data_IF_535016160352
#
_entry.id   IF_535016160352
#
_cell.length_a   1.000
_cell.length_b   1.000
_cell.length_c   1.000
_cell.angle_alpha   90.00
_cell.angle_beta   90.00
_cell.angle_gamma   90.00
#
_symmetry.space_group_name_H-M   'P 1'
#
loop_
_entity.id
_entity.type
_entity.pdbx_description
1 polymer ?
#
# COMPACT_ATOMS: atom_id res chain seq x y z
N UNK A 1 -39.72 65.17 -4.14
CA UNK A 1 -40.92 64.49 -3.92
C UNK A 1 -40.74 62.90 -4.41
N UNK A 2 -40.36 61.67 -3.62
CA UNK A 2 -40.12 60.61 -4.19
C UNK A 2 -38.86 59.78 -4.60
N UNK A 3 -38.30 59.87 -3.36
CA UNK A 3 -37.08 58.92 -3.46
C UNK A 3 -36.70 57.80 -4.14
N UNK A 4 -35.88 56.91 -4.58
CA UNK A 4 -35.43 55.65 -5.23
C UNK A 4 -34.74 55.14 -4.65
N UNK A 5 -35.07 53.85 -3.48
CA UNK A 5 -34.53 53.23 -2.96
C UNK A 5 -33.71 52.73 -3.45
N UNK A 6 -31.95 52.17 -3.08
CA UNK A 6 -31.36 51.45 -3.71
C UNK A 6 -31.55 50.17 -3.06
N UNK A 7 -31.91 49.17 -3.10
CA UNK A 7 -31.90 47.74 -2.77
C UNK A 7 -30.56 46.86 -2.64
N UNK A 8 -29.74 47.16 -1.31
CA UNK A 8 -28.70 46.43 -1.19
C UNK A 8 -28.78 45.44 -1.05
N UNK A 9 -29.39 44.38 -1.60
CA UNK A 9 -29.15 42.63 -1.41
C UNK A 9 -28.05 41.89 -1.17
N UNK A 10 -28.20 42.04 0.12
CA UNK A 10 -27.20 41.24 0.94
C UNK A 10 -26.91 40.04 0.53
N UNK A 11 -25.89 39.34 -0.18
CA UNK A 11 -26.19 37.47 -0.42
C UNK A 11 -25.52 37.18 0.79
N UNK A 12 -25.98 36.83 1.61
CA UNK A 12 -25.25 35.83 2.07
C UNK A 12 -25.05 34.82 1.59
N UNK A 13 -23.63 34.24 1.20
CA UNK A 13 -23.55 33.54 0.50
C UNK A 13 -23.62 32.38 2.18
N UNK A 14 -24.35 31.87 1.95
CA UNK A 14 -24.39 30.93 2.94
C UNK A 14 -23.01 29.13 2.07
N UNK A 15 -21.81 29.74 2.86
CA UNK A 15 -21.26 28.32 2.37
C UNK A 15 -21.77 27.11 2.97
N UNK A 16 -22.51 26.30 2.77
CA UNK A 16 -22.50 25.00 3.03
C UNK A 16 -21.37 24.11 2.94
N UNK A 17 -20.56 24.48 3.73
CA UNK A 17 -19.13 23.45 4.57
C UNK A 17 -20.37 22.38 5.08
N UNK A 18 -20.03 21.11 4.62
CA UNK A 18 -20.77 19.84 4.89
C UNK A 18 -19.72 19.84 6.59
N UNK A 19 -19.76 20.56 7.38
CA UNK A 19 -19.26 19.99 8.79
C UNK A 19 -19.73 18.44 9.52
N UNK A 20 -19.18 17.62 8.18
CA UNK A 20 -18.68 15.97 8.39
C UNK A 20 -18.45 15.98 9.87
N UNK A 21 -19.44 15.64 10.99
CA UNK A 21 -18.81 15.02 12.00
C UNK A 21 -18.04 13.80 11.85
N UNK A 22 -16.63 13.96 11.44
CA UNK A 22 -15.88 13.00 11.35
C UNK A 22 -15.66 11.59 12.49
N UNK A 23 -15.68 12.10 13.72
CA UNK A 23 -15.59 11.30 14.99
C UNK A 23 -17.25 10.60 14.99
N UNK A 24 -18.34 11.17 14.49
CA UNK A 24 -19.48 10.54 14.37
C UNK A 24 -19.60 9.85 13.24
N UNK A 25 -18.90 10.02 12.34
CA UNK A 25 -19.18 8.93 11.05
C UNK A 25 -18.07 7.38 11.76
N UNK A 26 -16.87 8.13 11.84
CA UNK A 26 -16.12 6.81 12.51
C UNK A 26 -16.73 6.04 13.35
N UNK A 27 -17.54 6.81 14.35
CA UNK A 27 -18.58 5.91 15.64
C UNK A 27 -19.31 5.04 14.59
N UNK A 28 -19.99 5.16 13.68
CA UNK A 28 -20.98 4.34 12.54
C UNK A 28 -20.58 3.28 12.54
N UNK A 29 -19.05 3.48 11.60
CA UNK A 29 -18.31 2.42 10.93
C UNK A 29 -17.85 1.15 11.54
N UNK A 30 -17.64 1.90 12.98
CA UNK A 30 -16.96 1.02 13.89
C UNK A 30 -17.90 0.53 15.28
N UNK A 31 -19.12 0.45 15.28
CA UNK A 31 -20.41 0.21 16.07
C UNK A 31 -20.47 -1.39 16.38
N UNK A 32 -20.21 -1.46 17.39
CA UNK A 32 -19.90 -3.17 18.15
C UNK A 32 -18.35 -3.48 18.26
N UNK A 33 -17.19 -2.99 17.25
CA UNK A 33 -16.12 -3.44 17.16
C UNK A 33 -15.32 -2.75 19.04
N UNK A 34 -14.17 -3.55 19.12
CA UNK A 34 -13.00 -3.50 19.98
C UNK A 34 -11.85 -3.41 19.53
N UNK A 35 -10.40 -2.86 20.08
CA UNK A 35 -9.21 -3.07 19.49
C UNK A 35 -8.70 -4.29 19.62
N UNK A 36 -9.30 -5.20 20.19
CA UNK A 36 -8.03 -6.79 20.54
C UNK A 36 -8.67 -7.49 18.80
N UNK A 37 -6.67 -7.77 19.09
CA UNK A 37 -6.60 -8.31 17.25
C UNK A 37 -7.27 -9.53 17.21
N UNK A 38 -7.94 -10.08 15.93
CA UNK A 38 -8.70 -11.46 15.78
C UNK A 38 -7.16 -12.66 14.97
N UNK A 39 -6.75 -12.85 16.71
CA UNK A 39 -5.17 -14.22 16.39
C UNK A 39 -4.56 -13.66 15.31
N UNK A 40 -4.71 -13.04 14.54
CA UNK A 40 -3.38 -12.25 13.45
C UNK A 40 -2.45 -11.93 13.77
N UNK A 41 -2.72 -11.39 14.93
CA UNK A 41 -1.16 -10.43 15.56
C UNK A 41 -0.64 -11.95 16.57
N UNK A 42 -0.54 -12.27 16.14
CA UNK A 42 0.36 -13.87 16.58
C UNK A 42 1.89 -13.72 16.15
N UNK A 43 1.75 -13.62 15.17
CA UNK A 43 2.86 -13.27 14.27
C UNK A 43 4.84 -12.41 15.07
N UNK A 44 3.66 -11.46 15.68
CA UNK A 44 4.82 -9.76 15.90
C UNK A 44 5.52 -10.47 17.30
N UNK A 45 5.16 -11.28 18.07
CA UNK A 45 6.13 -11.77 19.43
C UNK A 45 7.37 -12.54 18.97
N UNK A 46 7.06 -13.25 17.49
CA UNK A 46 8.52 -13.47 17.21
C UNK A 46 9.62 -13.18 16.45
N UNK A 47 9.21 -11.20 15.81
CA UNK A 47 10.04 -10.59 15.35
C UNK A 47 11.32 -10.64 16.35
N UNK A 48 12.13 -10.67 15.59
CA UNK A 48 13.84 -9.87 16.62
C UNK A 48 13.87 -9.08 16.28
N UNK A 49 13.00 -8.22 17.38
CA UNK A 49 13.01 -6.47 17.65
C UNK A 49 13.20 -6.27 19.33
N UNK A 50 13.71 -5.24 19.39
CA UNK A 50 13.42 -4.46 20.97
C UNK A 50 12.64 -3.79 21.34
N UNK A 51 11.98 -3.80 21.99
CA UNK A 51 10.99 -2.38 22.31
C UNK A 51 10.84 -2.04 23.35
N UNK A 52 11.57 -0.68 23.29
CA UNK A 52 11.39 0.63 24.46
C UNK A 52 10.74 1.40 24.51
N UNK A 53 10.29 1.78 25.81
CA UNK A 53 9.39 3.15 26.29
C UNK A 53 10.27 4.66 26.44
N UNK A 54 10.04 5.34 25.87
CA UNK A 54 10.67 6.53 25.34
C UNK A 54 10.01 7.80 25.83
N UNK A 55 10.51 8.82 26.54
CA UNK A 55 9.87 9.94 26.71
C UNK A 55 10.92 10.41 25.57
N UNK A 56 9.92 11.15 24.17
CA UNK A 56 10.54 11.77 22.84
C UNK A 56 10.45 13.31 22.83
N UNK A 57 8.89 13.29 23.74
CA UNK A 57 8.73 15.16 23.82
C UNK A 57 8.12 15.42 25.06
N UNK A 58 7.73 16.80 25.16
CA UNK A 58 7.27 17.69 26.39
C UNK A 58 6.13 18.53 25.73
N UNK A 59 4.63 18.09 25.81
CA UNK A 59 4.23 18.94 25.44
C UNK A 59 3.18 19.52 26.18
N UNK A 60 2.69 21.37 26.25
CA UNK A 60 2.26 21.64 27.33
C UNK A 60 2.58 21.14 29.02
N UNK A 61 4.24 20.78 29.20
CA UNK A 61 4.66 21.06 30.23
C UNK A 61 4.48 19.65 30.35
N UNK A 62 4.32 19.16 29.89
CA UNK A 62 3.73 17.15 30.18
C UNK A 62 4.60 16.29 29.59
N UNK A 63 5.26 15.52 30.15
CA UNK A 63 5.64 14.51 29.25
C UNK A 63 5.37 13.51 28.30
N UNK A 64 5.36 13.51 26.89
CA UNK A 64 4.81 12.39 26.25
C UNK A 64 6.07 10.86 26.44
N UNK A 65 5.55 9.86 26.25
CA UNK A 65 6.01 8.52 26.37
C UNK A 65 5.74 7.65 25.15
N UNK A 66 6.30 7.36 24.28
CA UNK A 66 5.95 6.38 23.18
C UNK A 66 6.52 4.76 23.23
N UNK A 67 6.75 4.06 22.37
CA UNK A 67 7.45 2.55 22.02
C UNK A 67 7.97 3.21 20.93
N UNK A 68 9.45 2.97 21.33
CA UNK A 68 10.65 2.70 20.48
C UNK A 68 11.22 1.25 19.84
N UNK A 69 10.79 1.06 18.86
CA UNK A 69 11.11 -0.49 18.25
C UNK A 69 12.11 -0.50 17.67
N UNK A 70 13.04 -1.22 17.46
CA UNK A 70 14.74 -1.84 16.60
C UNK A 70 14.60 -3.20 16.09
N UNK A 71 15.06 -2.90 15.43
CA UNK A 71 15.72 -4.56 14.91
C UNK A 71 16.79 -4.84 15.69
N UNK A 72 16.43 -6.02 16.55
CA UNK A 72 17.64 -6.60 17.60
C UNK A 72 18.99 -6.90 17.06
N UNK A 73 20.20 -6.85 17.67
CA UNK A 73 21.35 -6.60 17.80
C UNK A 73 21.67 -5.53 16.68
N UNK A 74 21.48 -4.53 15.88
CA UNK A 74 21.96 -3.78 15.23
C UNK A 74 21.78 -2.61 16.07
N UNK A 75 23.10 -2.31 15.67
CA UNK A 75 23.25 -1.30 16.54
C UNK A 75 24.36 0.03 16.00
N UNK A 76 23.49 1.61 15.89
CA UNK A 76 24.03 2.76 15.16
C UNK A 76 22.62 3.13 14.74
N UNK A 77 22.50 4.00 13.92
CA UNK A 77 21.97 5.06 13.45
C UNK A 77 20.89 3.93 12.00
N UNK A 78 19.25 3.80 12.48
CA UNK A 78 18.90 3.66 11.08
C UNK A 78 17.91 4.89 10.52
N UNK A 79 17.06 4.24 9.16
CA UNK A 79 15.93 5.28 9.15
C UNK A 79 15.19 4.88 9.91
N UNK A 80 13.83 6.11 10.15
CA UNK A 80 13.18 5.88 11.00
C UNK A 80 11.78 6.38 10.44
N UNK A 81 10.67 5.84 11.45
CA UNK A 81 9.73 5.97 10.51
C UNK A 81 8.65 6.40 12.32
N UNK A 82 8.16 7.51 12.17
CA UNK A 82 6.86 7.92 13.19
C UNK A 82 5.55 7.43 13.00
N UNK A 83 4.92 6.39 13.56
CA UNK A 83 4.04 5.27 13.62
C UNK A 83 2.52 5.72 14.52
N UNK A 84 1.67 6.59 13.85
CA UNK A 84 1.17 6.75 14.20
C UNK A 84 -0.43 6.20 14.28
N UNK A 85 -1.28 5.93 15.54
CA UNK A 85 -1.85 5.13 16.05
C UNK A 85 -3.26 5.62 15.35
N UNK A 86 -4.43 4.84 15.42
CA UNK A 86 -5.86 4.58 14.84
C UNK A 86 -6.35 5.36 15.96
N UNK A 87 -7.72 5.40 15.67
CA UNK A 87 -8.77 6.66 16.92
C UNK A 87 -8.63 5.85 18.31
N UNK A 88 -8.61 4.39 18.53
CA UNK A 88 -8.16 4.00 19.51
C UNK A 88 -6.99 4.34 20.40
N UNK A 89 -6.29 4.96 20.29
CA UNK A 89 -4.94 5.04 20.37
C UNK A 89 -3.79 4.14 20.72
N UNK A 90 -2.75 4.46 21.36
CA UNK A 90 -1.38 3.66 21.22
C UNK A 90 -1.72 2.45 22.04
N UNK A 91 -2.14 1.20 20.92
CA UNK A 91 -2.55 -0.57 21.71
C UNK A 91 -1.43 -0.89 20.96
N UNK A 92 -1.63 -2.43 21.11
CA UNK A 92 -0.70 -3.31 21.09
C UNK A 92 -0.51 -3.57 19.71
N UNK A 93 -1.94 -3.48 18.79
CA UNK A 93 -1.74 -3.83 17.52
C UNK A 93 -0.61 -2.37 16.22
N UNK A 94 -0.63 -1.14 17.25
CA UNK A 94 0.10 -0.63 17.01
C UNK A 94 1.70 -0.62 17.04
N UNK A 95 2.01 -1.00 18.33
CA UNK A 95 3.08 -1.66 18.68
C UNK A 95 3.46 -2.85 17.89
N UNK A 96 2.48 -3.74 17.67
CA UNK A 96 3.15 -4.73 16.60
C UNK A 96 3.06 -4.35 15.42
N UNK A 97 2.72 -3.00 14.47
CA UNK A 97 3.12 -2.98 13.44
C UNK A 97 4.09 -1.95 13.35
N UNK A 98 4.68 -1.31 14.41
CA UNK A 98 6.11 -0.81 14.56
C UNK A 98 6.95 -1.97 14.79
N UNK A 99 7.24 -3.32 15.13
CA UNK A 99 7.42 -4.32 15.37
C UNK A 99 7.86 -4.87 13.92
N UNK A 100 6.72 -4.72 13.17
CA UNK A 100 6.86 -5.34 12.21
C UNK A 100 7.77 -4.09 11.13
N UNK A 101 7.65 -2.90 11.15
CA UNK A 101 8.75 -2.17 10.53
C UNK A 101 9.68 -2.25 10.62
N UNK A 102 10.22 -2.30 12.20
CA UNK A 102 11.71 -2.59 12.88
C UNK A 102 12.13 -3.60 12.44
N UNK A 103 11.24 -5.05 11.73
CA UNK A 103 11.85 -6.38 10.98
C UNK A 103 12.28 -5.96 9.76
N UNK A 104 11.41 -4.77 9.17
CA UNK A 104 12.18 -4.89 7.85
C UNK A 104 13.59 -3.71 7.82
N UNK A 105 13.95 -3.24 8.61
CA UNK A 105 15.20 -2.63 9.08
C UNK A 105 15.43 -1.14 9.34
N UNK A 106 14.08 -0.95 9.98
CA UNK A 106 13.77 0.56 10.70
C UNK A 106 13.82 1.45 12.27
N UNK A 107 14.25 1.99 12.44
CA UNK A 107 13.76 2.06 14.12
C UNK A 107 12.27 3.05 13.42
N UNK A 108 11.16 2.41 14.91
CA UNK A 108 9.63 2.78 14.30
C UNK A 108 9.28 3.26 15.81
N UNK A 109 9.04 4.26 15.73
CA UNK A 109 8.57 5.17 17.29
C UNK A 109 7.13 5.14 17.17
N UNK A 110 6.52 4.22 17.59
CA UNK A 110 4.77 4.54 17.98
C UNK A 110 4.73 5.53 19.02
N UNK A 111 3.87 6.89 18.06
CA UNK A 111 3.76 7.90 19.25
C UNK A 111 2.55 7.80 19.78
N UNK A 112 2.33 8.56 20.99
CA UNK A 112 1.27 8.82 21.57
C UNK A 112 0.62 9.86 21.37
N UNK A 113 -0.36 10.16 20.74
CA UNK A 113 -1.23 11.43 20.50
C UNK A 113 -2.25 11.64 21.36
N UNK A 114 -2.68 10.44 22.27
CA UNK A 114 -3.84 10.58 23.47
C UNK A 114 -2.95 10.84 24.78
N UNK A 115 -1.88 11.24 25.37
CA UNK A 115 -1.37 11.67 26.67
C UNK A 115 -1.56 9.79 27.84
N UNK A 116 -1.34 9.15 26.75
CA UNK A 116 -1.21 7.90 27.71
C UNK A 116 -2.70 7.06 27.80
N UNK A 117 -4.12 7.78 27.08
CA UNK A 117 -5.22 7.26 27.06
C UNK A 117 -5.27 6.19 25.98
N UNK A 118 -6.27 5.26 25.56
CA UNK A 118 -6.62 4.35 24.95
C UNK A 118 -7.78 3.81 25.40
N UNK A 119 -8.84 3.59 23.94
CA UNK A 119 -10.05 3.31 24.20
C UNK A 119 -10.02 1.78 23.77
N UNK A 120 -11.27 1.45 24.14
CA UNK A 120 -11.82 -0.21 24.27
C UNK A 120 -13.07 -0.09 23.76
N UNK A 121 -14.08 0.99 23.69
CA UNK A 121 -15.30 0.85 23.45
C UNK A 121 -14.94 2.20 21.97
N UNK A 122 -16.26 2.41 20.72
CA UNK A 122 -16.26 3.11 19.96
C UNK A 122 -16.42 4.86 20.77
N UNK A 123 -17.13 4.77 21.45
CA UNK A 123 -17.79 5.71 22.79
C UNK A 123 -16.32 6.58 23.05
N UNK A 124 -15.76 6.13 23.64
CA UNK A 124 -14.54 6.30 24.08
C UNK A 124 -13.76 6.58 23.29
N UNK A 125 -13.49 5.89 21.98
CA UNK A 125 -12.89 6.63 21.02
C UNK A 125 -12.98 7.59 20.48
N UNK A 126 -14.40 7.89 19.82
CA UNK A 126 -15.16 9.07 19.60
C UNK A 126 -14.86 10.57 20.97
N UNK A 127 -14.67 10.07 21.75
CA UNK A 127 -14.36 11.05 22.87
C UNK A 127 -12.58 11.61 22.98
N UNK A 128 -11.81 10.43 22.77
CA UNK A 128 -10.52 10.64 22.43
C UNK A 128 -10.20 11.19 21.04
N UNK A 129 -10.77 10.74 20.34
CA UNK A 129 -10.25 12.05 19.04
C UNK A 129 -10.91 13.34 18.56
N UNK A 130 -12.41 13.71 19.78
CA UNK A 130 -12.84 14.65 19.29
C UNK A 130 -11.68 15.75 20.43
N UNK A 131 -11.52 15.18 21.60
CA UNK A 131 -10.38 15.80 22.69
C UNK A 131 -8.71 16.04 21.79
N UNK A 132 -8.64 15.55 21.21
CA UNK A 132 -7.31 15.44 20.50
C UNK A 132 -7.22 16.70 19.03
N UNK A 133 -8.92 16.64 18.09
CA UNK A 133 -9.04 17.03 17.20
C UNK A 133 -8.97 18.64 17.63
N UNK A 134 -9.18 19.35 19.07
CA UNK A 134 -9.08 20.25 19.98
C UNK A 134 -8.14 21.01 20.20
N UNK A 135 -7.24 19.86 20.60
CA UNK A 135 -5.96 20.12 20.54
C UNK A 135 -4.76 19.63 19.30
N UNK A 136 -5.15 19.89 18.22
CA UNK A 136 -4.59 20.10 17.03
C UNK A 136 -2.89 20.81 17.07
N UNK A 137 -3.26 22.10 17.32
CA UNK A 137 -1.63 22.45 17.92
C UNK A 137 -0.82 21.73 18.82
N UNK A 138 -1.58 21.35 19.33
CA UNK A 138 -0.44 19.96 20.53
C UNK A 138 -0.34 18.93 20.03
N UNK A 139 -1.09 18.37 19.32
CA UNK A 139 -0.67 16.80 18.47
C UNK A 139 0.38 17.40 17.83
N UNK A 140 0.61 18.63 16.82
CA UNK A 140 1.81 18.91 15.72
C UNK A 140 2.69 19.30 16.56
N UNK A 141 2.85 20.08 17.78
CA UNK A 141 3.91 20.02 18.66
C UNK A 141 4.75 18.54 19.10
N UNK A 142 3.64 17.65 19.07
CA UNK A 142 4.03 16.28 19.77
C UNK A 142 4.61 15.44 18.60
N UNK A 143 4.27 15.75 17.39
CA UNK A 143 4.70 14.74 16.07
C UNK A 143 6.11 15.67 15.64
N UNK A 144 6.32 16.76 15.68
CA UNK A 144 7.44 17.89 15.28
C UNK A 144 8.79 17.20 15.88
N UNK A 145 8.17 17.09 17.64
CA UNK A 145 9.45 16.69 18.65
C UNK A 145 9.71 15.13 18.60
N UNK A 146 8.89 14.41 17.90
CA UNK A 146 8.87 13.21 17.79
C UNK A 146 10.24 12.79 16.43
N UNK A 147 9.66 13.68 15.02
CA UNK A 147 11.22 14.13 14.24
C UNK A 147 12.25 14.47 14.70
N UNK A 148 12.33 15.67 15.55
CA UNK A 148 13.55 16.07 16.33
C UNK A 148 14.12 14.87 17.44
N UNK A 149 13.48 14.02 17.88
CA UNK A 149 13.66 13.00 18.98
C UNK A 149 14.41 11.80 17.94
N UNK A 150 13.64 11.58 17.07
CA UNK A 150 14.44 10.49 16.07
C UNK A 150 15.82 10.86 14.91
N UNK A 151 15.91 12.02 14.65
CA UNK A 151 16.93 12.90 14.11
C UNK A 151 18.32 12.87 14.91
N UNK A 152 17.94 13.25 15.94
CA UNK A 152 18.90 13.78 16.91
C UNK A 152 19.36 12.65 17.78
N UNK A 153 18.42 12.05 18.64
CA UNK A 153 18.57 10.65 19.67
C UNK A 153 19.23 9.75 19.05
N UNK A 154 18.43 9.23 18.10
CA UNK A 154 18.13 8.19 17.17
C UNK A 154 19.13 8.24 16.26
N UNK A 155 19.71 9.63 15.71
CA UNK A 155 20.66 9.88 15.06
C UNK A 155 19.93 9.34 13.21
N UNK A 156 18.86 9.13 12.74
CA UNK A 156 18.21 8.16 12.06
C UNK A 156 18.59 9.10 11.03
N UNK A 157 18.80 8.55 10.07
CA UNK A 157 19.37 9.79 8.41
C UNK A 157 18.74 10.00 7.90
N UNK A 158 17.19 9.32 8.04
CA UNK A 158 15.98 9.81 7.13
C UNK A 158 14.67 9.42 7.96
N UNK A 159 13.67 10.30 7.56
CA UNK A 159 12.69 9.88 8.66
C UNK A 159 11.05 10.12 7.69
N UNK A 160 10.51 9.01 8.07
CA UNK A 160 9.07 8.83 7.42
C UNK A 160 8.10 8.76 8.44
N UNK A 161 6.64 9.72 8.19
CA UNK A 161 5.25 9.56 8.80
C UNK A 161 4.38 8.14 8.22
N UNK A 162 3.98 7.55 9.10
CA UNK A 162 3.16 6.55 8.52
C UNK A 162 1.73 6.23 10.03
N UNK A 163 0.96 6.30 8.95
CA UNK A 163 -0.32 6.02 10.34
C UNK A 163 -1.78 5.71 8.96
N UNK A 164 -2.37 5.47 10.12
CA UNK A 164 -3.99 4.39 10.02
C UNK A 164 -5.58 5.54 10.63
N UNK A 165 -5.86 5.23 9.37
CA UNK A 165 -7.48 6.26 10.12
C UNK A 165 -7.33 7.62 10.25
N UNK A 166 -7.42 8.21 11.94
CA UNK A 166 -6.92 8.81 12.21
C UNK A 166 -5.37 9.21 12.11
N UNK A 167 -4.33 8.47 12.33
CA UNK A 167 -3.10 8.48 12.33
C UNK A 167 -2.85 9.10 10.58
N UNK A 168 -3.69 8.23 9.54
CA UNK A 168 -3.57 8.74 8.43
C UNK A 168 -3.78 9.99 8.18
N UNK A 169 -4.99 10.50 8.82
CA UNK A 169 -4.96 12.53 8.74
C UNK A 169 -3.96 12.69 9.31
N UNK A 170 -3.68 12.11 10.52
CA UNK A 170 -2.30 12.79 11.30
C UNK A 170 -0.63 12.52 10.61
N UNK A 171 -0.52 11.94 9.58
CA UNK A 171 1.07 11.41 8.98
C UNK A 171 1.04 12.68 7.40
N UNK A 172 -0.26 12.60 6.92
CA UNK A 172 -0.46 13.97 6.15
C UNK A 172 -0.52 15.01 6.94
N UNK A 173 -0.89 15.33 8.04
CA UNK A 173 -0.69 16.82 9.18
C UNK A 173 0.75 16.47 9.61
N UNK A 174 1.29 15.48 9.55
CA UNK A 174 2.86 15.78 10.08
C UNK A 174 3.52 16.79 9.06
N UNK A 175 3.33 15.86 7.74
CA UNK A 175 4.24 16.67 6.04
C UNK A 175 3.65 17.82 6.13
N UNK A 176 2.51 18.13 6.52
CA UNK A 176 2.52 19.40 6.52
C UNK A 176 2.60 20.50 6.78
N UNK A 177 3.07 20.50 8.31
CA UNK A 177 3.49 20.88 9.54
C UNK A 177 5.18 20.66 9.15
N UNK A 178 5.69 19.64 8.54
CA UNK A 178 7.13 19.54 8.27
C UNK A 178 7.45 19.14 6.68
N UNK A 179 7.21 20.29 5.41
CA UNK A 179 7.11 19.80 4.85
C UNK A 179 8.28 19.96 3.87
N UNK A 180 9.71 19.53 4.49
CA UNK A 180 10.87 19.96 4.29
C UNK A 180 11.60 18.88 4.84
N UNK A 181 11.38 18.92 5.92
CA UNK A 181 11.84 17.48 6.71
C UNK A 181 12.16 16.39 6.77
N UNK A 182 10.27 15.83 6.82
CA UNK A 182 10.07 14.41 6.14
C UNK A 182 10.90 13.86 5.32
N UNK A 183 11.14 12.78 4.94
CA UNK A 183 11.77 11.96 3.69
C UNK A 183 10.54 11.52 2.88
N UNK A 184 9.25 11.13 3.57
CA UNK A 184 8.45 10.68 3.01
C UNK A 184 7.14 10.24 3.89
N UNK A 185 5.85 10.22 3.61
CA UNK A 185 4.75 10.06 4.27
C UNK A 185 3.70 8.79 3.88
N UNK A 186 3.24 7.97 4.64
CA UNK A 186 2.14 7.28 4.35
C UNK A 186 1.01 7.19 4.88
N UNK A 187 0.00 7.41 4.36
CA UNK A 187 -1.04 7.67 4.77
C UNK A 187 -2.36 6.22 4.26
N UNK A 188 -2.79 5.51 5.58
CA UNK A 188 -3.78 4.54 5.43
C UNK A 188 -5.31 5.07 5.80
N UNK A 189 -6.60 5.08 4.51
CA UNK A 189 -7.81 5.19 4.89
C UNK A 189 -7.98 6.88 5.71
N UNK A 190 -6.65 7.60 5.67
CA UNK A 190 -7.22 9.30 6.89
C UNK A 190 -7.76 9.93 5.98
N UNK A 191 -8.59 10.60 6.38
CA UNK A 191 -9.14 12.08 5.79
C UNK A 191 -7.97 12.96 4.71
N UNK A 192 -8.15 13.17 3.68
CA UNK A 192 -7.51 13.76 2.88
C UNK A 192 -7.26 15.27 3.30
N UNK A 193 -6.63 15.95 2.39
CA UNK A 193 -6.37 16.97 1.73
C UNK A 193 -6.86 17.50 0.75
N UNK A 194 -7.84 18.06 0.12
CA UNK A 194 -8.23 18.43 -1.08
C UNK A 194 -8.20 19.66 -1.83
N UNK A 195 -7.34 20.89 -1.41
CA UNK A 195 -6.74 21.79 -1.83
C UNK A 195 -5.24 21.87 -2.00
N UNK A 196 -5.16 22.01 -3.25
CA UNK A 196 -3.75 22.00 -3.93
C UNK A 196 -2.93 23.04 -3.67
N UNK A 197 -2.92 24.35 -3.16
CA UNK A 197 -2.26 25.11 -2.11
C UNK A 197 -1.75 24.56 -1.09
N UNK A 198 -2.58 24.02 -0.24
CA UNK A 198 -2.35 23.19 0.93
C UNK A 198 -1.14 22.46 0.79
N UNK A 199 -1.13 21.65 -0.38
CA UNK A 199 -0.23 20.09 -0.77
C UNK A 199 1.02 20.55 -1.50
N UNK A 200 0.94 21.93 -2.08
CA UNK A 200 2.45 22.47 -2.72
C UNK A 200 3.56 22.62 -2.01
N UNK A 201 3.47 23.02 -0.72
CA UNK A 201 4.65 23.40 0.27
C UNK A 201 5.32 21.57 0.52
N UNK A 202 4.59 20.44 0.05
CA UNK A 202 5.13 19.44 0.42
C UNK A 202 6.42 18.97 -0.40
N UNK A 203 7.36 18.58 0.13
CA UNK A 203 8.93 18.29 -0.71
C UNK A 203 9.41 16.83 -0.68
N UNK A 204 8.30 16.37 -0.17
CA UNK A 204 8.35 14.73 -0.04
C UNK A 204 7.40 13.70 -0.92
N UNK A 205 7.67 12.35 -1.26
CA UNK A 205 7.02 11.76 -1.74
C UNK A 205 5.78 11.29 -0.89
N UNK A 206 4.73 11.30 -1.40
CA UNK A 206 3.15 10.49 -0.62
C UNK A 206 2.66 9.78 -0.98
N UNK A 207 2.43 8.33 -0.37
CA UNK A 207 2.23 7.09 -0.37
C UNK A 207 0.48 7.01 0.68
N UNK A 208 -0.52 6.69 -0.51
CA UNK A 208 -1.82 6.78 0.30
C UNK A 208 -2.76 5.32 -0.49
N UNK A 209 -3.22 4.89 0.53
CA UNK A 209 -3.88 3.68 0.97
C UNK A 209 -5.64 3.87 0.98
N UNK A 210 -6.63 3.80 0.08
CA UNK A 210 -7.70 3.74 0.56
C UNK A 210 -8.82 2.43 0.25
N UNK A 211 -9.73 2.35 0.82
CA UNK A 211 -11.15 1.54 0.14
C UNK A 211 -12.18 1.96 -0.34
N UNK A 212 -12.92 1.45 -1.01
CA UNK A 212 -13.23 2.00 -2.44
C UNK A 212 -14.91 1.37 -1.78
N UNK A 213 -15.06 0.75 -0.87
CA UNK A 213 -15.97 0.81 0.13
C UNK A 213 -16.39 1.95 1.31
N UNK A 214 -15.28 2.51 1.31
CA UNK A 214 -15.56 3.32 2.67
C UNK A 214 -16.02 4.45 2.48
N UNK A 215 -17.06 4.63 3.45
CA UNK A 215 -18.14 5.29 3.64
C UNK A 215 -18.06 6.78 3.91
N UNK A 216 -16.71 7.01 4.95
CA UNK A 216 -16.25 7.79 5.86
C UNK A 216 -15.31 8.82 5.18
N UNK A 217 -14.57 8.31 3.78
CA UNK A 217 -13.81 8.84 2.80
C UNK A 217 -14.23 8.18 1.34
N UNK A 218 -15.91 9.04 0.77
CA UNK A 218 -15.82 8.91 -0.68
C UNK A 218 -15.11 8.92 -1.49
N UNK A 219 -15.45 8.15 -2.47
CA UNK A 219 -14.71 8.48 -3.94
C UNK A 219 -14.23 9.63 -4.12
N UNK A 220 -15.50 10.59 -4.33
CA UNK A 220 -15.28 12.28 -4.88
C UNK A 220 -13.99 12.87 -4.05
N UNK A 221 -13.63 12.33 -2.54
CA UNK A 221 -12.64 13.19 -1.77
C UNK A 221 -11.19 12.65 -2.23
N UNK A 222 -11.24 10.99 -2.56
CA UNK A 222 -10.22 10.25 -3.22
C UNK A 222 -9.82 10.89 -4.06
N UNK A 223 -10.42 10.88 -5.42
CA UNK A 223 -10.41 11.55 -6.86
C UNK A 223 -10.09 12.81 -6.68
N UNK A 224 -10.79 13.55 -5.69
CA UNK A 224 -9.91 15.03 -5.39
C UNK A 224 -8.47 15.32 -4.94
N UNK A 225 -8.38 14.54 -3.50
CA UNK A 225 -7.29 14.73 -3.24
C UNK A 225 -6.43 13.92 -4.72
N UNK A 226 -5.95 13.05 -5.11
CA UNK A 226 -5.47 12.59 -6.18
C UNK A 226 -5.23 14.21 -7.52
N UNK A 227 -6.46 14.69 -7.40
CA UNK A 227 -6.13 15.92 -8.63
C UNK A 227 -5.51 16.73 -7.90
N UNK A 228 -5.44 17.41 -6.24
CA UNK A 228 -5.43 18.21 -5.43
C UNK A 228 -2.92 17.65 -5.62
N UNK A 229 -2.88 16.96 -5.50
CA UNK A 229 -1.77 16.14 -5.61
C UNK A 229 -1.47 16.04 -6.67
N UNK A 230 -1.42 16.24 -7.45
CA UNK A 230 -1.46 16.68 -9.11
C UNK A 230 -1.01 18.08 -9.59
N UNK A 231 -2.17 18.53 -9.20
CA UNK A 231 -2.12 19.76 -9.36
C UNK A 231 -0.93 20.59 -8.72
N UNK A 232 -0.65 20.20 -6.99
CA UNK A 232 0.28 20.73 -6.52
C UNK A 232 1.61 20.25 -7.35
N UNK A 233 2.30 19.66 -7.84
CA UNK A 233 3.02 19.19 -8.07
C UNK A 233 4.12 18.17 -7.07
N UNK A 234 3.35 17.22 -6.31
CA UNK A 234 3.75 16.15 -5.50
C UNK A 234 4.63 15.15 -5.70
N UNK A 235 5.40 14.62 -5.74
CA UNK A 235 5.09 12.66 -6.44
C UNK A 235 4.25 12.72 -5.04
N UNK A 236 3.71 11.44 -6.19
CA UNK A 236 2.79 11.09 -4.90
C UNK A 236 1.79 9.50 -5.57
N UNK A 237 1.44 8.22 -5.09
CA UNK A 237 1.22 7.13 -5.18
C UNK A 237 -0.32 6.77 -4.51
N UNK A 238 -1.17 7.06 -5.31
CA UNK A 238 -2.34 6.69 -4.18
C UNK A 238 -3.06 5.21 -5.06
N UNK A 239 -3.54 4.41 -3.96
CA UNK A 239 -3.86 3.02 -4.27
C UNK A 239 -5.48 3.25 -4.03
N UNK A 240 -6.29 2.34 -4.40
CA UNK A 240 -7.36 2.20 -4.19
C UNK A 240 -7.88 0.99 -3.67
N UNK A 241 -8.63 0.17 -2.88
CA UNK A 241 -8.57 -1.14 -2.85
C UNK A 241 -10.22 -1.70 -3.23
N UNK A 242 -10.28 -2.57 -4.11
CA UNK A 242 -12.02 -2.55 -4.48
C UNK A 242 -12.72 -3.66 -3.54
N UNK A 243 -13.98 -3.37 -2.97
CA UNK A 243 -14.70 -3.43 -2.20
C UNK A 243 -14.15 -3.74 -0.70
N UNK A 244 -12.97 -2.92 -0.30
CA UNK A 244 -12.35 -2.75 1.13
C UNK A 244 -13.32 -1.86 1.34
N UNK A 245 -13.46 -1.57 3.16
CA UNK A 245 -14.23 -0.61 3.44
C UNK A 245 -13.08 0.37 4.76
N UNK A 246 -13.94 1.05 5.43
CA UNK A 246 -12.63 2.20 6.11
C UNK A 246 -12.29 0.47 7.25
N UNK A 247 -10.51 1.09 7.93
CA UNK A 247 -9.95 0.38 8.27
C UNK A 247 -9.78 -1.06 7.90
N UNK A 248 -9.89 -1.46 6.39
CA UNK A 248 -9.48 -3.08 6.06
C UNK A 248 -7.94 -3.34 6.33
N UNK A 249 -6.68 -2.84 6.75
CA UNK A 249 -5.71 -3.02 7.02
C UNK A 249 -5.41 -3.19 8.46
N UNK A 250 -6.47 -2.96 9.61
CA UNK A 250 -6.61 -3.37 10.80
C UNK A 250 -6.79 -4.86 10.91
N UNK A 251 -6.72 -5.76 11.62
CA UNK A 251 -6.79 -7.22 12.29
C UNK A 251 -7.16 -7.01 12.96
N UNK A 252 -7.62 -6.39 13.85
CA UNK A 252 -8.70 -6.09 15.17
C UNK A 252 -9.84 -5.93 14.79
N UNK A 253 -10.39 -5.68 13.41
CA UNK A 253 -11.73 -4.43 13.50
C UNK A 253 -12.34 -5.99 12.38
N UNK A 254 -13.52 -5.91 12.31
CA UNK A 254 -14.70 -6.33 11.47
C UNK A 254 -14.17 -6.23 9.63
N UNK A 255 -14.14 -5.31 9.59
CA UNK A 255 -13.79 -4.44 8.41
C UNK A 255 -12.43 -5.24 7.62
N UNK A 256 -11.64 -5.79 8.40
CA UNK A 256 -10.11 -6.51 8.15
C UNK A 256 -10.32 -7.26 6.83
N UNK A 257 -9.62 -6.24 5.71
CA UNK A 257 -9.55 -7.06 4.89
C UNK A 257 -7.77 -7.46 4.36
N UNK A 258 -7.44 -8.80 4.60
CA UNK A 258 -6.50 -9.25 4.71
C UNK A 258 -5.28 -9.15 3.43
N UNK A 259 -5.98 -9.83 2.38
CA UNK A 259 -5.16 -9.22 1.14
C UNK A 259 -5.13 -8.05 0.80
N UNK A 260 -6.28 -7.21 1.15
CA UNK A 260 -5.95 -5.42 0.63
C UNK A 260 -5.19 -4.87 1.77
N UNK A 261 -5.00 -5.45 3.18
CA UNK A 261 -3.84 -5.30 3.81
C UNK A 261 -1.85 -5.46 3.59
N UNK A 262 -2.16 -6.91 2.67
CA UNK A 262 -1.09 -7.36 2.68
C UNK A 262 -0.69 -7.00 1.64
N UNK A 263 -1.47 -5.94 0.54
CA UNK A 263 -0.84 -5.23 -0.81
C UNK A 263 -0.32 -4.22 -0.52
N UNK A 264 -1.11 -3.45 0.44
CA UNK A 264 -0.97 -2.09 0.63
C UNK A 264 0.79 -2.08 1.69
N UNK A 265 0.55 -3.37 2.44
CA UNK A 265 1.87 -3.29 3.33
C UNK A 265 3.03 -3.61 2.25
N UNK A 266 3.00 -4.41 1.51
CA UNK A 266 4.01 -4.17 0.18
C UNK A 266 4.33 -3.20 -0.49
N UNK A 267 3.21 -2.82 -0.91
CA UNK A 267 3.53 -1.29 -1.66
C UNK A 267 4.34 -0.22 -0.28
N UNK A 268 3.71 -0.60 0.86
CA UNK A 268 4.17 0.51 1.77
C UNK A 268 5.89 0.33 2.24
N UNK A 269 6.50 -1.07 2.52
CA UNK A 269 7.72 -1.52 2.63
C UNK A 269 8.48 -1.24 0.88
N UNK A 270 7.89 -1.30 0.37
CA UNK A 270 8.47 -1.12 -1.03
C UNK A 270 9.07 0.73 -1.28
N UNK A 271 8.28 1.07 -0.85
CA UNK A 271 8.03 2.71 -0.92
C UNK A 271 8.94 3.25 -0.04
N UNK A 272 8.91 2.81 1.36
CA UNK A 272 9.95 3.03 2.64
C UNK A 272 11.44 2.87 2.07
N UNK A 273 11.70 1.83 1.62
CA UNK A 273 12.85 1.17 0.87
C UNK A 273 13.32 1.87 -0.07
N UNK A 274 12.73 2.94 -0.77
CA UNK A 274 13.07 3.70 -1.97
C UNK A 274 13.46 4.90 -1.65
N UNK A 275 12.63 5.47 -0.35
CA UNK A 275 12.81 6.81 -0.06
C UNK A 275 13.47 6.88 0.92
N UNK A 276 13.52 6.16 1.69
CA UNK A 276 14.23 6.07 2.87
C UNK A 276 16.39 5.86 3.29
N UNK A 277 16.30 5.64 1.92
CA UNK A 277 17.92 5.07 1.77
C UNK A 277 18.82 6.34 2.20
N UNK A 278 20.37 5.91 3.34
CA UNK A 278 21.03 7.40 3.40
C UNK A 278 21.64 7.45 2.10
N UNK A 279 21.41 9.17 1.65
CA UNK A 279 21.86 10.02 1.04
C UNK A 279 23.83 10.11 1.02
N UNK A 280 24.09 9.26 0.18
CA UNK A 280 25.38 9.49 0.06
C UNK A 280 25.35 9.77 -1.40
N UNK A 281 26.20 10.75 -1.67
CA UNK A 281 26.62 11.60 -2.41
C UNK A 281 27.20 11.17 -3.87
N UNK A 282 26.89 11.37 -5.55
CA UNK A 282 27.59 11.18 -6.47
C UNK A 282 27.90 9.57 -6.49
N UNK A 283 27.01 9.43 -8.00
CA UNK A 283 27.07 7.94 -8.43
C UNK A 283 27.82 8.40 -9.68
N UNK A 284 29.17 8.10 -9.62
CA UNK A 284 29.89 8.25 -11.01
C UNK A 284 29.57 6.35 -11.31
N UNK A 285 29.59 6.36 -13.19
CA UNK A 285 28.82 5.51 -13.39
C UNK A 285 29.58 3.75 -13.49
N UNK A 286 28.54 3.04 -12.63
CA UNK A 286 28.63 1.51 -13.29
C UNK A 286 28.94 0.81 -14.31
N UNK A 287 29.63 0.33 -15.00
CA UNK A 287 30.16 -0.15 -16.54
C UNK A 287 30.82 -1.50 -16.14
N UNK A 288 30.78 -2.43 -16.62
CA UNK A 288 29.53 -3.07 -17.70
C UNK A 288 29.49 -4.42 -17.76
N UNK A 289 28.63 -5.35 -16.59
CA UNK A 289 27.40 -5.76 -17.71
C UNK A 289 27.09 -5.22 -18.12
N UNK A 290 26.72 -5.22 -19.79
CA UNK A 290 26.09 -4.37 -20.26
C UNK A 290 24.21 -4.11 -19.92
N UNK A 291 23.89 -3.26 -19.09
CA UNK A 291 22.74 -3.00 -18.17
C UNK A 291 22.22 -1.85 -19.39
N UNK A 292 21.28 -2.29 -19.79
CA UNK A 292 20.16 -1.78 -20.46
C UNK A 292 19.89 -0.12 -19.99
N UNK A 293 20.35 0.92 -20.26
CA UNK A 293 19.94 2.73 -19.77
C UNK A 293 18.69 2.38 -19.11
N UNK A 294 17.27 1.61 -19.90
CA UNK A 294 16.17 1.56 -19.23
C UNK A 294 16.20 0.52 -17.60
N UNK A 295 16.73 -0.66 -17.43
CA UNK A 295 17.29 -1.58 -16.07
C UNK A 295 17.74 -0.47 -15.25
N UNK A 296 18.56 0.60 -15.52
CA UNK A 296 19.01 1.75 -14.40
C UNK A 296 17.40 2.31 -14.44
N UNK A 297 16.99 3.22 -15.49
CA UNK A 297 15.65 3.83 -15.28
C UNK A 297 14.66 3.30 -14.52
N UNK A 298 14.72 2.32 -14.60
CA UNK A 298 13.64 0.99 -13.70
C UNK A 298 14.03 1.19 -12.32
N UNK A 299 15.50 0.52 -12.13
CA UNK A 299 15.88 0.24 -11.15
C UNK A 299 15.61 1.58 -9.88
N UNK A 300 15.89 2.95 -10.52
CA UNK A 300 15.86 4.19 -10.39
C UNK A 300 14.46 5.00 -10.03
N UNK A 301 13.46 4.29 -10.97
CA UNK A 301 11.83 4.94 -10.87
C UNK A 301 11.42 4.75 -10.22
N UNK A 302 10.24 5.11 -9.38
CA UNK A 302 8.97 5.31 -9.46
C UNK A 302 7.95 4.48 -9.99
N UNK A 303 6.30 4.20 -9.62
CA UNK A 303 5.56 3.50 -10.39
C UNK A 303 5.01 4.30 -11.81
N UNK A 304 5.19 5.67 -12.13
CA UNK A 304 5.00 6.11 -12.54
C UNK A 304 6.27 6.08 -14.01
N UNK A 305 7.41 6.17 -13.50
CA UNK A 305 7.97 5.26 -14.45
C UNK A 305 8.34 4.09 -15.10
N UNK A 306 7.63 3.30 -14.21
CA UNK A 306 7.20 2.08 -15.19
C UNK A 306 6.21 2.58 -15.62
N UNK A 307 4.95 3.04 -16.02
CA UNK A 307 3.85 3.37 -16.90
C UNK A 307 4.36 4.15 -18.04
N UNK A 308 5.34 5.19 -17.68
CA UNK A 308 6.10 6.16 -19.09
C UNK A 308 6.66 4.33 -19.95
N UNK A 309 7.44 4.00 -18.99
CA UNK A 309 8.35 3.05 -19.62
C UNK A 309 7.44 2.00 -20.65
N UNK A 310 6.16 1.46 -19.80
CA UNK A 310 5.22 0.67 -20.41
C UNK A 310 4.41 1.37 -21.74
N UNK A 311 4.30 2.67 -21.63
CA UNK A 311 4.37 3.06 -22.64
C UNK A 311 5.29 3.40 -24.04
N UNK A 312 6.22 3.52 -23.29
CA UNK A 312 7.49 3.41 -24.17
C UNK A 312 7.86 2.38 -25.03
N UNK A 313 7.08 0.72 -24.21
CA UNK A 313 8.27 -0.46 -24.77
C UNK A 313 7.02 -1.08 -25.66
N UNK A 314 5.42 -0.32 -25.29
CA UNK A 314 4.39 -0.76 -26.12
C UNK A 314 4.53 -0.34 -27.50
N UNK A 315 5.71 0.23 -27.88
CA UNK A 315 5.65 1.17 -29.18
C UNK A 315 7.15 0.21 -30.12
N UNK A 316 7.88 -0.14 -28.84
CA UNK A 316 8.89 -1.58 -29.48
C UNK A 316 9.36 -2.40 -28.73
N UNK A 317 9.47 -3.46 -29.32
CA UNK A 317 9.58 -5.20 -29.53
C UNK A 317 10.86 -4.73 -28.75
N UNK A 318 11.91 -4.22 -28.94
CA UNK A 318 13.67 -3.87 -28.46
C UNK A 318 13.48 -4.06 -26.68
N UNK A 319 12.45 -2.60 -26.68
CA UNK A 319 12.61 -2.36 -24.88
C UNK A 319 11.39 -3.71 -24.11
N UNK A 320 10.56 -4.00 -24.95
CA UNK A 320 9.74 -5.59 -24.39
C UNK A 320 10.84 -6.52 -24.11
N UNK A 321 11.73 -6.55 -24.99
CA UNK A 321 12.56 -7.81 -24.74
C UNK A 321 13.70 -7.41 -23.42
N UNK A 322 14.22 -6.42 -23.28
CA UNK A 322 14.74 -5.48 -22.23
C UNK A 322 13.73 -5.73 -20.62
N UNK A 323 12.72 -5.19 -20.72
CA UNK A 323 11.79 -5.62 -19.82
C UNK A 323 11.54 -7.04 -18.91
N UNK A 324 11.58 -8.47 -20.43
CA UNK A 324 11.43 -9.21 -19.61
C UNK A 324 12.50 -9.76 -19.31
N UNK A 325 13.84 -9.46 -19.57
CA UNK A 325 15.07 -9.72 -19.23
C UNK A 325 15.05 -9.18 -17.67
N UNK A 326 14.75 -8.21 -17.10
CA UNK A 326 14.16 -7.84 -16.12
C UNK A 326 13.68 -8.34 -15.12
N UNK A 327 12.81 -9.57 -15.55
CA UNK A 327 12.11 -10.52 -14.62
C UNK A 327 13.06 -11.42 -14.13
N UNK A 328 14.31 -11.46 -14.90
CA UNK A 328 15.62 -12.66 -13.76
C UNK A 328 16.31 -11.41 -13.27
N UNK A 329 16.27 -10.18 -13.25
CA UNK A 329 17.33 -9.55 -12.14
C UNK A 329 17.32 -9.79 -10.65
N UNK A 330 18.15 -9.99 -9.88
CA UNK A 330 18.53 -9.60 -8.70
C UNK A 330 18.05 -8.89 -7.78
N UNK A 331 18.20 -7.49 -8.41
CA UNK A 331 17.87 -6.75 -7.52
C UNK A 331 15.84 -6.27 -7.65
N UNK A 332 14.83 -7.02 -6.65
CA UNK A 332 13.78 -6.55 -6.55
C UNK A 332 13.36 -5.64 -6.81
N UNK A 333 13.55 -4.34 -6.97
CA UNK A 333 13.05 -3.15 -7.25
C UNK A 333 12.79 -3.02 -8.80
N UNK A 334 14.04 -3.44 -9.58
CA UNK A 334 14.14 -3.54 -11.07
C UNK A 334 13.02 -4.43 -11.43
N UNK A 335 13.08 -5.77 -10.61
CA UNK A 335 12.80 -7.12 -11.15
C UNK A 335 10.88 -6.67 -11.12
N UNK A 336 10.36 -6.32 -10.10
CA UNK A 336 9.00 -6.15 -9.60
C UNK A 336 8.23 -4.52 -10.67
N UNK A 337 9.24 -4.02 -11.10
CA UNK A 337 8.90 -2.57 -12.18
C UNK A 337 8.83 -2.78 -13.16
N UNK A 338 9.82 -3.54 -13.98
CA UNK A 338 9.59 -4.66 -14.84
C UNK A 338 8.47 -5.30 -15.31
N UNK A 339 8.38 -6.42 -14.16
CA UNK A 339 7.01 -7.19 -14.10
C UNK A 339 5.67 -5.96 -14.45
N UNK A 340 5.76 -4.92 -13.80
CA UNK A 340 4.41 -4.02 -13.74
C UNK A 340 4.33 -3.17 -15.47
N UNK A 341 5.60 -2.62 -15.68
CA UNK A 341 5.88 -2.28 -16.97
C UNK A 341 5.28 -3.11 -18.23
N UNK A 342 5.58 -4.45 -18.11
CA UNK A 342 5.06 -5.51 -19.12
C UNK A 342 3.48 -5.64 -19.18
N UNK A 343 3.16 -6.12 -17.79
CA UNK A 343 1.86 -6.11 -17.92
C UNK A 343 0.67 -4.73 -18.62
N UNK A 344 1.21 -3.31 -18.17
CA UNK A 344 0.67 -2.36 -18.66
C UNK A 344 1.41 -2.25 -20.10
N UNK A 345 2.20 -2.77 -20.65
CA UNK A 345 2.48 -2.68 -21.95
C UNK A 345 1.79 -3.19 -23.08
N UNK A 346 1.20 -4.49 -22.33
CA UNK A 346 0.82 -6.27 -23.22
C UNK A 346 -0.43 -5.99 -22.78
N UNK A 347 -1.36 -5.33 -22.09
CA UNK A 347 -2.88 -4.73 -21.96
C UNK A 347 -3.15 -4.26 -23.14
N UNK A 348 -2.74 -3.69 -23.58
CA UNK A 348 -2.94 -3.18 -25.17
C UNK A 348 -2.54 -3.63 -26.39
N UNK A 349 -1.20 -4.50 -25.81
CA UNK A 349 -0.51 -4.75 -27.14
C UNK A 349 -0.03 -6.14 -26.86
N UNK A 350 -0.87 -7.49 -27.11
CA UNK A 350 -0.59 -8.45 -26.25
C UNK A 350 0.24 -9.31 -27.11
N UNK A 351 0.25 -9.45 -28.30
CA UNK A 351 1.36 -10.12 -29.45
C UNK A 351 2.97 -9.33 -29.22
N UNK A 352 3.21 -8.41 -27.83
CA UNK A 352 4.72 -8.16 -27.80
C UNK A 352 5.24 -9.60 -26.96
N UNK A 353 4.41 -10.27 -26.31
CA UNK A 353 5.33 -11.37 -25.40
C UNK A 353 4.83 -12.62 -26.49
N UNK A 354 4.67 -12.44 -27.68
CA UNK A 354 5.05 -13.67 -28.74
C UNK A 354 5.82 -14.25 -28.45
N UNK A 355 7.38 -13.62 -28.49
CA UNK A 355 8.48 -14.35 -28.61
C UNK A 355 9.23 -14.92 -27.17
N UNK A 356 8.67 -14.53 -25.99
CA UNK A 356 8.95 -14.58 -24.88
C UNK A 356 8.34 -15.42 -23.68
N UNK A 357 7.28 -16.31 -24.47
CA UNK A 357 7.03 -17.71 -23.72
C UNK A 357 7.69 -18.30 -22.73
N UNK A 358 8.75 -18.43 -23.15
CA UNK A 358 10.10 -19.60 -22.68
C UNK A 358 10.96 -19.03 -21.04
N UNK A 359 11.06 -17.63 -21.81
CA UNK A 359 11.49 -16.77 -20.34
C UNK A 359 10.71 -16.26 -19.71
N UNK A 360 9.47 -16.27 -19.44
CA UNK A 360 8.16 -15.72 -18.94
C UNK A 360 8.11 -16.77 -17.67
N UNK A 361 8.34 -18.20 -18.66
CA UNK A 361 8.41 -19.18 -17.72
C UNK A 361 9.35 -19.46 -16.88
N UNK A 362 10.76 -19.39 -17.21
CA UNK A 362 12.18 -19.78 -16.59
C UNK A 362 11.74 -18.46 -15.29
N UNK A 363 11.18 -17.62 -15.23
CA UNK A 363 10.94 -16.11 -14.04
C UNK A 363 9.99 -16.76 -13.59
N UNK A 364 8.64 -17.36 -13.54
CA UNK A 364 7.94 -18.10 -13.18
C UNK A 364 8.85 -19.48 -12.76
N UNK A 365 9.32 -20.11 -12.69
CA UNK A 365 10.00 -20.80 -11.91
C UNK A 365 11.16 -20.41 -10.84
N UNK A 366 11.47 -19.77 -11.32
CA UNK A 366 13.06 -18.75 -10.55
C UNK A 366 12.32 -18.24 -9.42
N UNK A 367 10.64 -17.47 -9.69
CA UNK A 367 10.24 -17.08 -8.32
C UNK A 367 9.82 -17.75 -7.05
N UNK A 368 10.76 -18.11 -6.22
CA UNK A 368 10.17 -18.60 -4.76
C UNK A 368 10.52 -17.60 -3.78
N UNK A 369 10.65 -16.07 -4.67
CA UNK A 369 11.02 -15.25 -3.40
C UNK A 369 10.47 -13.58 -3.90
N UNK A 370 9.49 -13.63 -4.94
CA UNK A 370 9.23 -11.87 -5.10
C UNK A 370 7.67 -11.97 -5.07
N UNK A 371 6.91 -10.62 -4.23
CA UNK A 371 5.55 -10.81 -4.28
C UNK A 371 5.03 -10.36 -5.20
N UNK A 372 5.33 -9.22 -6.74
CA UNK A 372 4.81 -8.81 -7.75
C UNK A 372 4.87 -9.52 -8.85
N UNK A 373 5.89 -10.35 -8.71
CA UNK A 373 5.65 -11.42 -10.08
C UNK A 373 4.79 -12.57 -9.96
N UNK A 374 4.97 -12.77 -8.49
CA UNK A 374 3.68 -14.00 -8.24
C UNK A 374 1.80 -13.80 -8.45
N UNK A 375 2.03 -12.31 -8.17
CA UNK A 375 0.74 -11.88 -9.18
C UNK A 375 0.68 -11.45 -10.73
N UNK A 376 1.46 -11.40 -11.41
CA UNK A 376 1.53 -10.40 -12.17
C UNK A 376 1.74 -11.95 -13.41
N UNK A 377 2.76 -12.59 -13.29
CA UNK A 377 2.94 -13.65 -14.40
C UNK A 377 2.05 -14.40 -14.50
N UNK A 378 1.49 -14.79 -14.11
CA UNK A 378 0.07 -15.68 -14.71
C UNK A 378 -1.19 -15.00 -15.40
N UNK A 379 -0.72 -13.53 -15.31
CA UNK A 379 -1.77 -12.69 -16.04
C UNK A 379 -0.88 -12.99 -17.73
N UNK A 380 0.17 -12.29 -16.84
CA UNK A 380 1.22 -12.43 -18.89
C UNK A 380 1.36 -13.54 -19.47
N UNK A 381 1.61 -14.78 -18.57
CA UNK A 381 1.72 -16.08 -19.34
C UNK A 381 -0.24 -16.23 -19.98
N UNK A 382 -1.05 -15.95 -19.66
CA UNK A 382 -2.41 -15.79 -19.88
C UNK A 382 -2.30 -15.09 -21.37
N UNK A 383 -1.59 -14.30 -21.70
CA UNK A 383 -1.57 -13.69 -23.17
C UNK A 383 -0.85 -14.01 -24.45
N UNK A 384 -0.16 -15.02 -23.63
CA UNK A 384 0.59 -15.63 -24.98
C UNK A 384 0.34 -17.26 -25.51
N UNK A 385 0.45 -17.33 -26.35
CA UNK A 385 0.37 -18.40 -27.21
C UNK A 385 1.19 -19.56 -26.70
N UNK A 386 0.61 -20.47 -25.91
CA UNK A 386 1.24 -21.82 -25.39
C UNK A 386 1.71 -23.10 -26.04
N UNK A 387 2.70 -24.06 -26.07
CA UNK A 387 2.54 -25.08 -27.11
C UNK A 387 2.03 -26.46 -25.88
N UNK A 388 1.55 -26.99 -26.19
CA UNK A 388 0.75 -27.82 -25.25
C UNK A 388 2.04 -28.60 -24.02
N UNK A 389 3.29 -28.11 -24.38
CA UNK A 389 4.20 -28.49 -23.17
C UNK A 389 4.64 -27.52 -22.18
N UNK A 390 4.63 -26.07 -23.11
CA UNK A 390 4.44 -25.10 -22.04
C UNK A 390 3.12 -24.92 -20.84
N UNK A 391 1.81 -25.19 -21.71
CA UNK A 391 0.31 -25.08 -21.49
C UNK A 391 0.57 -25.91 -19.92
N UNK A 392 1.14 -27.19 -19.99
CA UNK A 392 1.45 -28.12 -19.04
C UNK A 392 1.96 -27.91 -17.65
N UNK A 393 2.88 -26.35 -18.18
CA UNK A 393 4.15 -25.83 -17.11
C UNK A 393 3.16 -24.82 -16.53
N UNK A 394 2.21 -23.87 -16.95
CA UNK A 394 1.57 -22.87 -16.50
C UNK A 394 0.70 -23.57 -15.70
N UNK A 395 -0.07 -24.65 -16.78
CA UNK A 395 -1.25 -24.87 -15.35
C UNK A 395 -0.59 -25.74 -13.98
N UNK A 396 0.48 -26.68 -13.98
CA UNK A 396 1.04 -27.06 -12.61
C UNK A 396 1.24 -25.88 -12.01
N UNK A 397 2.16 -24.44 -12.76
CA UNK A 397 2.20 -23.52 -11.46
C UNK A 397 1.12 -22.78 -11.00
N UNK A 398 -0.10 -23.04 -11.65
CA UNK A 398 -1.26 -21.78 -11.31
C UNK A 398 -2.03 -22.99 -10.29
N UNK A 399 -1.95 -24.49 -10.67
CA UNK A 399 -2.37 -25.16 -10.09
C UNK A 399 -1.69 -24.88 -8.44
N UNK A 400 -0.11 -25.45 -8.12
CA UNK A 400 0.18 -24.91 -6.80
C UNK A 400 0.23 -23.63 -5.99
N UNK A 401 0.00 -22.75 -7.21
CA UNK A 401 -0.59 -21.04 -6.71
C UNK A 401 -1.86 -21.21 -5.77
N UNK A 402 -2.95 -21.96 -6.57
CA UNK A 402 -4.04 -21.57 -5.57
C UNK A 402 -4.33 -22.60 -5.04
N UNK A 403 -3.28 -23.87 -4.20
CA UNK A 403 -2.81 -24.31 -3.22
C UNK A 403 -2.44 -23.65 -2.22
N UNK A 404 -1.41 -23.17 -2.22
CA UNK A 404 -0.01 -22.46 -1.66
C UNK A 404 -0.13 -21.05 -1.26
N UNK A 405 -1.23 -20.84 -2.07
CA UNK A 405 -1.57 -18.77 -1.43
C UNK A 405 -3.28 -18.36 -1.28
N UNK A 406 -3.69 -17.76 -0.31
CA UNK A 406 -4.40 -17.58 0.86
C UNK A 406 -5.11 -16.40 0.17
N UNK A 407 -4.18 -15.76 -0.25
CA UNK A 407 -4.72 -14.28 -1.45
C UNK A 407 -5.77 -14.67 -2.40
N UNK A 408 -6.90 -13.30 -2.44
CA UNK A 408 -8.19 -13.40 -3.54
C UNK A 408 -7.14 -12.95 -5.20
N UNK A 409 -6.48 -11.90 -5.17
CA UNK A 409 -6.21 -11.89 -6.55
C UNK A 409 -5.24 -12.71 -7.12
N UNK A 410 -4.41 -13.36 -5.79
CA UNK A 410 -3.60 -14.12 -6.77
C UNK A 410 -3.76 -15.51 -7.10
N UNK A 411 -5.24 -15.83 -6.62
CA UNK A 411 -5.76 -17.05 -7.16
C UNK A 411 -6.69 -17.03 -8.44
N UNK A 412 -7.31 -15.18 -8.21
CA UNK A 412 -7.91 -14.67 -9.20
C UNK A 412 -7.09 -14.58 -10.66
N UNK A 413 -5.84 -14.66 -10.31
CA UNK A 413 -4.95 -14.25 -11.65
C UNK A 413 -4.31 -15.61 -12.29
N UNK A 414 -4.38 -16.44 -10.87
CA UNK A 414 -4.12 -17.91 -11.03
C UNK A 414 -5.14 -18.89 -12.22
N UNK A 415 -6.55 -18.16 -11.88
CA UNK A 415 -7.58 -18.61 -12.57
C UNK A 415 -7.41 -18.27 -13.76
N UNK A 416 -7.53 -17.08 -14.06
CA UNK A 416 -7.18 -16.46 -15.56
C UNK A 416 -6.14 -17.15 -16.60
N UNK A 417 -5.17 -17.21 -15.50
CA UNK A 417 -4.07 -18.15 -16.64
C UNK A 417 -4.78 -19.60 -17.02
N UNK A 418 -5.43 -20.72 -15.69
CA UNK A 418 -5.69 -21.47 -15.95
C UNK A 418 -7.12 -21.68 -16.88
N UNK A 419 -8.27 -20.29 -17.02
CA UNK A 419 -8.98 -20.43 -18.21
C UNK A 419 -8.58 -20.10 -19.46
N UNK A 420 -7.50 -18.78 -19.72
CA UNK A 420 -6.48 -19.21 -20.98
C UNK A 420 -6.14 -20.65 -21.07
N UNK A 421 -5.11 -20.96 -20.57
CA UNK A 421 -5.04 -22.77 -21.19
C UNK A 421 -6.32 -23.42 -21.15
N UNK A 422 -6.91 -23.65 -20.67
CA UNK A 422 -8.68 -24.44 -21.12
C UNK A 422 -9.04 -23.73 -22.62
N UNK A 423 -8.93 -22.30 -22.39
CA UNK A 423 -9.34 -21.47 -24.17
C UNK A 423 -8.56 -22.60 -25.22
N UNK A 424 -7.48 -22.24 -25.31
CA UNK A 424 -5.60 -22.31 -25.93
C UNK A 424 -5.92 -23.55 -26.55
N UNK A 425 -6.34 -24.92 -25.50
CA UNK A 425 -5.94 -25.99 -25.64
C UNK A 425 -6.98 -26.80 -25.04
N UNK A 426 -8.08 -27.56 -25.89
CA UNK A 426 -9.17 -28.56 -25.66
C UNK A 426 -8.52 -29.50 -25.50
N UNK A 427 -7.50 -30.18 -25.66
CA UNK A 427 -7.25 -31.25 -25.14
C UNK A 427 -6.72 -31.20 -23.24
N UNK A 428 -6.49 -30.81 -23.01
CA UNK A 428 -6.47 -30.51 -21.67
C UNK A 428 -7.78 -29.81 -20.71
N UNK A 429 -8.60 -29.69 -21.22
CA UNK A 429 -9.91 -28.96 -20.68
C UNK A 429 -10.73 -29.88 -19.94
N UNK A 430 -10.59 -31.27 -20.93
CA UNK A 430 -11.51 -32.74 -19.74
C UNK A 430 -11.17 -32.62 -18.48
N UNK A 431 -9.63 -32.82 -18.51
CA UNK A 431 -8.38 -32.99 -17.31
C UNK A 431 -9.03 -31.66 -16.17
N UNK A 432 -9.17 -30.69 -16.44
CA UNK A 432 -9.09 -29.07 -15.73
C UNK A 432 -10.82 -29.72 -15.35
N UNK A 433 -11.38 -30.15 -16.18
CA UNK A 433 -12.95 -29.69 -15.65
C UNK A 433 -13.08 -31.01 -14.19
N UNK A 434 -12.40 -32.10 -14.60
CA UNK A 434 -12.78 -33.15 -13.70
C UNK A 434 -12.05 -32.71 -12.40
N UNK A 435 -10.72 -32.07 -12.46
CA UNK A 435 -10.34 -31.77 -11.49
C UNK A 435 -10.90 -30.45 -10.52
N UNK A 436 -11.78 -29.13 -11.52
CA UNK A 436 -12.22 -28.56 -10.53
C UNK A 436 -13.46 -29.20 -10.02
N UNK A 437 -14.45 -30.06 -10.50
CA UNK A 437 -15.22 -31.25 -10.15
C UNK A 437 -14.60 -31.43 -8.56
N UNK A 438 -14.14 -32.28 -8.40
CA UNK A 438 -13.36 -32.48 -7.35
C UNK A 438 -13.11 -31.56 -6.04
N UNK A 439 -12.89 -30.05 -6.84
CA UNK A 439 -12.00 -29.00 -5.70
C UNK A 439 -13.60 -28.45 -4.91
N UNK A 440 -15.03 -28.80 -6.00
CA UNK A 440 -16.44 -28.40 -5.49
C UNK A 440 -16.64 -29.27 -4.20
N UNK A 441 -15.71 -30.08 -3.94
CA UNK A 441 -15.68 -31.20 -2.53
C UNK A 441 -14.43 -30.91 -1.58
N UNK A 442 -13.64 -29.73 -1.78
CA UNK A 442 -12.48 -29.58 -1.18
C UNK A 442 -12.74 -29.18 -0.04
N UNK A 443 -11.86 -29.34 0.90
CA UNK A 443 -12.53 -28.80 2.61
C UNK A 443 -11.96 -27.08 2.64
N UNK A 444 -11.09 -26.69 1.68
CA UNK A 444 -11.43 -25.60 1.49
C UNK A 444 -12.19 -24.52 0.96
N UNK A 445 -13.07 -23.61 1.64
CA UNK A 445 -13.87 -23.10 0.95
C UNK A 445 -13.69 -22.43 0.00
N UNK A 446 -12.14 -21.89 -0.02
CA UNK A 446 -11.56 -20.77 -0.92
C UNK A 446 -11.25 -21.61 -2.66
N UNK A 447 -11.12 -22.87 -2.52
CA UNK A 447 -11.08 -23.51 -3.57
C UNK A 447 -12.83 -24.12 -3.96
N UNK A 448 -13.20 -24.62 -3.08
CA UNK A 448 -14.70 -24.76 -3.97
C UNK A 448 -15.44 -23.29 -4.58
N UNK A 449 -15.33 -21.76 -4.44
CA UNK A 449 -15.28 -21.11 -5.32
C UNK A 449 -14.87 -20.67 -6.45
N UNK A 450 -13.59 -21.32 -6.27
CA UNK A 450 -12.42 -20.51 -7.24
C UNK A 450 -13.27 -21.85 -8.27
N UNK A 451 -13.18 -23.56 -8.15
CA UNK A 451 -14.05 -24.16 -8.68
C UNK A 451 -15.40 -23.71 -9.74
N UNK A 452 -15.99 -23.01 -8.81
CA UNK A 452 -17.70 -22.75 -9.10
C UNK A 452 -17.30 -21.66 -10.54
N UNK A 453 -16.49 -20.54 -10.18
CA UNK A 453 -16.02 -19.74 -11.00
C UNK A 453 -15.16 -19.86 -12.19
N UNK A 454 -14.55 -20.94 -12.23
CA UNK A 454 -13.54 -21.85 -13.74
C UNK A 454 -14.95 -22.26 -13.78
N UNK A 455 -15.36 -23.15 -13.59
CA UNK A 455 -16.26 -24.41 -14.25
C UNK A 455 -17.71 -23.42 -15.08
N UNK A 456 -18.48 -22.62 -14.65
CA UNK A 456 -19.36 -21.61 -14.92
C UNK A 456 -18.77 -20.68 -16.44
N UNK A 457 -17.46 -20.62 -16.38
CA UNK A 457 -16.32 -20.04 -17.09
C UNK A 457 -16.48 -20.68 -18.48
N UNK A 458 -15.51 -22.13 -18.20
CA UNK A 458 -15.52 -23.02 -18.65
C UNK A 458 -17.07 -24.03 -19.92
N UNK A 459 -18.13 -23.64 -18.76
CA UNK A 459 -19.23 -24.03 -19.37
C UNK A 459 -19.50 -22.70 -20.88
N UNK A 460 -19.01 -22.04 -20.72
CA UNK A 460 -19.35 -21.14 -21.86
C UNK A 460 -18.41 -21.20 -23.11
N UNK A 461 -17.38 -21.66 -23.28
CA UNK A 461 -16.33 -22.66 -24.12
C UNK A 461 -16.40 -24.06 -25.04
#
# INVERSE_FOLDING_TARGET
>A
MRTLLALLLTVFLTACGSDTDYAGDMREQHDGETPEASGAGADAAALDVTREEVVYATVDGESVTGTLVRPAGVTGPLPAVIVIHEWWGLNDNVRDMAAKLAAEGYAALAVDLYQGESADTPDAATGLMRGAMDRSAALTDNLEQAYAYLKTVQQAPSVASLGWCFGGAWSLRAALAMPTELDAAVIYYGQPVTESDELAPLAMPILAHFGEADDSIPMSAVEQFDSALEAAGVDYEVFVYTDAAHAFANPSGQAYDPEAAETAWARTTAFLAANLQATETTKAPLAPEAVHPLHLRLAEGSHRGAMRIAEEAAGDPELTAVLVDGLASTDPALRNHAASALDLATRRHPGLLALHADALLSAARADARGSALRRTLPLLLARIALTSQQAETVLALARRRLRDTPANGTRANALTALASVAEQHPAQRAGLIAELDAWLDAPEPSLRACARLLLARLDQL
#
